data_IF_163720616994
#
_entry.id   IF_163720616994
#
_cell.length_a   1.000
_cell.length_b   1.000
_cell.length_c   1.000
_cell.angle_alpha   90.00
_cell.angle_beta   90.00
_cell.angle_gamma   90.00
#
_symmetry.space_group_name_H-M   'P 1'
#
loop_
_entity.id
_entity.type
_entity.pdbx_description
1 polymer ?
#
# COMPACT_ATOMS: atom_id res chain seq x y z
N UNK A 1 -2.12 7.10 -14.77
CA UNK A 1 -2.12 7.82 -13.16
C UNK A 1 -1.98 7.16 -12.24
N UNK A 2 -1.21 7.39 -11.11
CA UNK A 2 -1.30 6.34 -10.19
C UNK A 2 -1.85 7.03 -8.83
N UNK A 3 -2.29 6.25 -8.19
CA UNK A 3 -3.18 6.56 -6.61
C UNK A 3 -2.14 6.33 -5.57
N UNK A 4 -1.14 7.05 -4.45
CA UNK A 4 -0.68 6.39 -3.36
C UNK A 4 -1.48 6.97 -2.14
N UNK A 5 -1.77 6.07 -1.31
CA UNK A 5 -2.81 6.22 -0.21
C UNK A 5 -1.47 5.92 0.63
N UNK A 6 -1.75 7.14 1.40
CA UNK A 6 -0.47 7.29 2.97
C UNK A 6 0.85 7.43 1.97
N UNK A 7 1.51 8.49 2.89
CA UNK A 7 3.00 9.24 2.93
C UNK A 7 3.55 8.80 4.30
N UNK A 8 3.12 7.47 5.01
CA UNK A 8 3.87 6.93 5.96
C UNK A 8 5.05 6.03 5.38
N UNK A 9 5.93 5.59 5.62
CA UNK A 9 7.05 4.81 5.73
C UNK A 9 7.65 4.38 4.70
N UNK A 10 6.65 3.89 3.92
CA UNK A 10 6.73 3.01 2.99
C UNK A 10 6.12 4.05 1.89
N UNK A 11 5.37 4.71 1.52
CA UNK A 11 4.22 5.13 0.92
C UNK A 11 5.38 6.65 0.53
N UNK A 12 5.73 7.60 1.30
CA UNK A 12 7.30 8.23 0.95
C UNK A 12 8.26 7.66 0.02
N UNK A 13 8.60 6.74 0.13
CA UNK A 13 9.85 5.80 -0.76
C UNK A 13 8.82 4.97 -2.36
N UNK A 14 7.85 5.10 -1.89
CA UNK A 14 7.02 4.78 -3.31
C UNK A 14 6.87 5.63 -4.16
N UNK A 15 6.33 6.73 -3.65
CA UNK A 15 6.04 7.95 -4.38
C UNK A 15 7.56 8.48 -5.30
N UNK A 16 8.62 8.60 -4.32
CA UNK A 16 9.68 8.93 -4.88
C UNK A 16 10.29 7.81 -5.94
N UNK A 17 10.17 6.81 -5.64
CA UNK A 17 10.94 6.00 -6.64
C UNK A 17 9.55 5.83 -8.10
N UNK A 18 8.42 5.94 -7.84
CA UNK A 18 7.56 6.10 -8.81
C UNK A 18 7.87 7.65 -10.06
N UNK A 19 8.37 8.53 -9.01
CA UNK A 19 8.54 9.72 -10.07
C UNK A 19 10.21 9.24 -10.77
N UNK A 20 10.99 9.10 -10.04
CA UNK A 20 11.97 8.94 -10.46
C UNK A 20 12.43 7.51 -11.49
N UNK A 21 11.67 7.11 -11.70
CA UNK A 21 11.52 6.09 -12.78
C UNK A 21 9.98 6.89 -13.89
N UNK A 22 10.21 7.51 -13.90
CA UNK A 22 9.49 8.53 -14.58
C UNK A 22 7.68 8.50 -15.23
N UNK A 23 7.25 8.50 -13.79
CA UNK A 23 5.57 8.53 -13.43
C UNK A 23 5.75 10.06 -13.29
N UNK A 24 4.74 10.47 -14.35
CA UNK A 24 4.15 11.93 -14.28
C UNK A 24 2.92 12.49 -14.02
N UNK A 25 2.18 11.72 -13.52
CA UNK A 25 0.86 11.79 -13.20
C UNK A 25 0.82 11.10 -11.77
N UNK A 26 0.52 11.63 -10.64
CA UNK A 26 0.27 10.97 -9.39
C UNK A 26 -0.76 11.63 -8.57
N UNK A 27 -1.80 10.91 -7.59
CA UNK A 27 -2.43 11.32 -7.00
C UNK A 27 -2.30 10.96 -5.15
N UNK A 28 -1.60 12.26 -4.60
CA UNK A 28 -1.07 11.24 -3.00
C UNK A 28 -2.30 11.54 -1.96
N UNK A 29 -2.62 10.68 -1.26
CA UNK A 29 -3.67 11.37 -0.44
C UNK A 29 -2.87 10.59 0.63
N UNK A 30 -2.75 11.63 2.12
CA UNK A 30 -2.78 11.62 3.30
C UNK A 30 -2.95 12.95 4.15
N UNK A 31 -3.42 13.03 5.76
CA UNK A 31 -4.24 13.65 6.27
C UNK A 31 -3.11 14.40 7.33
N UNK A 32 -1.92 13.62 7.55
CA UNK A 32 -1.06 13.82 8.56
C UNK A 32 -0.54 15.01 8.45
N UNK A 33 0.25 15.82 9.57
CA UNK A 33 1.41 16.60 9.55
C UNK A 33 2.67 15.80 9.71
N UNK A 34 3.61 16.45 9.18
CA UNK A 34 5.61 16.05 9.83
C UNK A 34 5.48 15.75 11.19
N UNK A 35 5.72 14.49 11.66
CA UNK A 35 6.43 14.73 12.92
C UNK A 35 7.59 14.51 12.94
N UNK A 36 8.70 15.32 14.65
CA UNK A 36 10.53 14.42 14.42
C UNK A 36 10.18 13.23 14.53
N UNK A 37 9.35 12.45 15.14
CA UNK A 37 9.43 10.79 14.98
C UNK A 37 9.25 10.31 13.93
N UNK A 38 8.85 11.41 12.85
CA UNK A 38 8.24 10.42 11.27
C UNK A 38 9.86 10.68 10.15
N UNK A 39 10.95 11.80 10.69
CA UNK A 39 11.95 12.16 10.07
C UNK A 39 12.82 10.73 9.86
N UNK A 40 13.24 9.47 10.77
CA UNK A 40 14.30 8.75 10.91
C UNK A 40 14.05 7.48 9.78
N UNK A 41 12.64 7.57 9.16
CA UNK A 41 12.02 6.84 8.17
C UNK A 41 11.21 7.22 6.99
N UNK A 42 10.92 8.25 6.79
CA UNK A 42 10.29 8.42 6.20
C UNK A 42 11.23 9.69 5.44
N UNK A 43 11.45 9.36 3.33
CA UNK A 43 11.98 9.76 3.20
C UNK A 43 11.44 11.44 2.24
N UNK A 44 11.94 12.31 1.98
CA UNK A 44 12.01 13.89 1.57
C UNK A 44 11.44 14.61 3.05
N UNK A 45 11.11 14.19 4.12
CA UNK A 45 10.97 14.80 5.26
C UNK A 45 12.56 15.61 5.78
N UNK A 46 12.33 16.99 6.02
CA UNK A 46 13.40 17.54 6.85
C UNK A 46 12.71 17.80 8.11
N UNK A 47 14.11 18.16 8.89
CA UNK A 47 13.37 18.99 10.81
C UNK A 47 12.73 20.43 10.36
N UNK A 48 12.90 20.98 9.35
CA UNK A 48 12.89 22.17 8.92
C UNK A 48 10.97 22.42 8.53
N UNK A 49 10.77 21.00 7.97
CA UNK A 49 9.81 20.57 7.49
C UNK A 49 8.51 19.95 8.74
N UNK A 50 8.69 20.04 10.29
CA UNK A 50 7.94 19.50 11.40
C UNK A 50 6.80 20.24 11.08
N UNK A 51 5.90 20.23 11.25
CA UNK A 51 4.72 20.55 11.55
C UNK A 51 3.81 20.82 9.94
N UNK A 52 4.37 21.00 8.94
CA UNK A 52 3.97 20.77 7.63
C UNK A 52 2.97 19.81 7.52
N UNK A 53 1.94 20.09 6.36
CA UNK A 53 1.01 18.79 5.26
C UNK A 53 1.87 17.93 4.93
N UNK A 54 2.05 16.40 5.05
CA UNK A 54 2.69 15.95 4.43
C UNK A 54 2.79 15.84 2.90
N UNK A 55 1.77 16.03 2.35
CA UNK A 55 1.13 16.22 1.25
C UNK A 55 2.04 17.07 0.42
N UNK A 56 1.86 18.26 1.20
CA UNK A 56 2.67 19.69 0.64
C UNK A 56 4.23 19.45 0.19
N UNK A 57 5.36 18.96 1.17
CA UNK A 57 6.12 18.94 1.61
C UNK A 57 6.53 17.76 0.40
N UNK A 58 5.86 16.67 0.03
CA UNK A 58 6.29 15.46 -0.63
C UNK A 58 5.71 15.94 -1.88
N UNK A 59 4.71 17.07 -2.63
CA UNK A 59 4.77 17.49 -3.95
C UNK A 59 5.45 18.52 -3.72
N UNK A 60 6.19 19.54 -2.91
CA UNK A 60 7.31 20.09 -3.23
C UNK A 60 8.37 19.31 -4.44
N UNK A 61 8.78 18.12 -3.51
CA UNK A 61 10.11 17.29 -3.41
C UNK A 61 9.83 16.48 -4.76
N UNK A 62 8.87 15.85 -5.08
CA UNK A 62 8.34 15.16 -6.03
C UNK A 62 8.60 16.43 -7.70
N UNK A 63 8.12 17.82 -7.47
CA UNK A 63 8.54 18.82 -8.50
C UNK A 63 10.04 18.92 -8.66
N UNK A 64 11.18 19.12 -7.49
CA UNK A 64 12.15 19.16 -7.38
C UNK A 64 12.82 18.04 -8.13
N UNK A 65 12.44 16.83 -8.09
CA UNK A 65 12.76 15.49 -8.89
C UNK A 65 12.43 15.82 -10.37
N UNK A 66 11.38 16.07 -10.36
CA UNK A 66 10.96 16.44 -11.76
C UNK A 66 10.00 17.23 -12.04
N UNK A 67 10.02 18.41 -12.86
CA UNK A 67 9.69 19.96 -12.34
C UNK A 67 8.10 19.63 -13.30
N UNK A 68 7.47 18.38 -14.41
CA UNK A 68 6.97 18.27 -14.84
C UNK A 68 5.94 17.18 -14.68
N UNK A 69 5.93 17.03 -13.17
CA UNK A 69 5.23 16.48 -12.69
C UNK A 69 3.60 16.92 -12.12
N UNK A 70 2.91 16.15 -12.77
CA UNK A 70 1.55 16.62 -12.12
C UNK A 70 1.12 16.00 -10.77
N UNK A 71 0.79 16.30 -9.57
CA UNK A 71 0.33 15.96 -8.76
C UNK A 71 -0.63 16.97 -8.19
N UNK A 72 -1.91 15.69 -7.61
CA UNK A 72 -3.09 15.91 -6.84
C UNK A 72 -2.80 15.64 -6.22
N UNK A 73 -3.17 16.39 -4.90
CA UNK A 73 -2.88 16.25 -3.47
C UNK A 73 -4.46 16.38 -3.03
N UNK A 74 -4.42 15.59 -2.03
CA UNK A 74 -5.93 14.79 -1.13
C UNK A 74 -5.71 15.16 0.69
N UNK A 75 -5.95 16.20 0.93
CA UNK A 75 -5.28 16.09 1.95
C UNK A 75 -7.19 15.91 2.99
N UNK A 76 -6.92 13.94 3.01
CA UNK A 76 -8.08 13.14 3.69
C UNK A 76 -7.63 11.97 4.19
N UNK A 77 -8.84 11.49 5.15
CA UNK A 77 -8.44 10.10 5.79
C UNK A 77 -9.55 9.11 4.26
N UNK A 78 -8.31 7.44 4.67
CA UNK A 78 -9.55 7.16 3.89
C UNK A 78 -10.74 6.41 4.47
N UNK A 79 -11.65 6.74 4.55
CA UNK A 79 -13.10 5.94 5.55
C UNK A 79 -14.19 5.37 4.33
N UNK A 80 -14.79 4.33 4.75
CA UNK A 80 -16.06 4.08 4.05
C UNK A 80 -16.32 5.17 3.65
N UNK A 81 -16.39 6.28 3.23
CA UNK A 81 -17.22 7.29 2.28
C UNK A 81 -16.43 8.02 1.28
N UNK A 82 -14.93 7.54 1.31
CA UNK A 82 -14.02 8.57 0.54
C UNK A 82 -14.20 8.42 -1.13
N UNK A 83 -14.14 7.33 -1.52
CA UNK A 83 -14.74 7.02 -3.04
C UNK A 83 -16.20 7.88 -3.46
N UNK A 84 -16.86 8.38 -2.49
CA UNK A 84 -18.07 9.33 -2.55
C UNK A 84 -17.69 10.81 -2.69
N UNK A 85 -16.63 10.88 -1.61
CA UNK A 85 -16.37 12.64 -2.04
C UNK A 85 -15.28 12.95 -2.72
N UNK A 86 -15.05 12.06 -3.55
CA UNK A 86 -14.42 12.12 -4.11
C UNK A 86 -14.46 11.48 -6.06
N UNK A 87 -14.53 12.27 -7.24
CA UNK A 87 -14.44 11.65 -8.49
C UNK A 87 -13.42 11.37 -8.90
N UNK A 88 -12.90 9.98 -9.55
CA UNK A 88 -11.54 9.82 -9.76
C UNK A 88 -11.98 9.23 -11.03
N UNK A 89 -10.90 9.89 -12.18
CA UNK A 89 -11.01 9.72 -13.62
C UNK A 89 -9.60 8.57 -13.93
N UNK A 90 -9.67 8.22 -14.90
CA UNK A 90 -8.42 7.74 -15.44
C UNK A 90 -6.97 6.71 -14.28
N UNK A 91 -7.64 6.57 -13.61
CA UNK A 91 -6.89 5.93 -12.29
C UNK A 91 -6.60 4.54 -12.70
N UNK A 92 -4.92 4.49 -13.02
CA UNK A 92 -4.46 3.24 -13.89
C UNK A 92 -3.94 2.12 -12.93
N UNK A 93 -3.58 2.49 -11.63
CA UNK A 93 -3.28 1.78 -10.32
C UNK A 93 -3.67 2.53 -9.39
N UNK A 94 -3.87 1.79 -8.01
CA UNK A 94 -3.99 2.62 -6.92
C UNK A 94 -3.31 1.66 -5.72
N UNK A 95 -2.16 2.37 -5.29
CA UNK A 95 -1.03 1.95 -3.62
C UNK A 95 -1.55 2.00 -2.41
N UNK A 96 -2.24 0.74 -1.70
CA UNK A 96 -2.35 1.25 -0.63
C UNK A 96 -1.44 1.36 0.52
N UNK A 97 -0.59 2.07 1.26
CA UNK A 97 0.42 2.58 2.05
C UNK A 97 -0.24 2.86 3.41
N UNK A 98 -1.68 3.29 3.81
CA UNK A 98 -1.83 3.61 4.56
C UNK A 98 -2.91 2.59 5.74
N UNK A 99 -2.39 2.94 6.83
CA UNK A 99 -1.95 2.38 8.16
C UNK A 99 -3.62 2.32 9.32
N UNK A 100 -3.84 3.40 8.99
CA UNK A 100 -5.08 3.92 9.79
C UNK A 100 -6.31 3.77 8.80
N UNK A 101 -7.82 3.37 9.94
CA UNK A 101 -7.27 2.48 11.45
C UNK A 101 -6.29 1.54 11.86
N UNK A 102 -6.57 0.36 10.48
CA UNK A 102 -5.14 -0.72 10.07
C UNK A 102 -5.15 -1.04 8.79
N UNK A 103 -4.34 -1.65 8.43
CA UNK A 103 -3.89 -1.69 6.95
C UNK A 103 -4.97 -2.59 6.38
N UNK A 104 -5.45 -3.70 7.25
CA UNK A 104 -6.65 -4.66 6.72
C UNK A 104 -7.95 -3.68 6.35
N UNK A 105 -8.34 -1.99 7.29
CA UNK A 105 -9.67 -1.43 6.86
C UNK A 105 -9.52 -0.72 5.61
N UNK A 106 -7.69 -0.52 5.53
CA UNK A 106 -8.21 0.82 4.27
C UNK A 106 -7.99 -0.27 3.17
N UNK A 107 -7.50 -1.41 3.43
CA UNK A 107 -7.12 -2.31 2.29
C UNK A 107 -8.53 -2.82 1.39
N UNK A 108 -9.41 -2.92 2.46
CA UNK A 108 -10.85 -3.31 1.91
C UNK A 108 -11.59 -2.67 1.61
N UNK A 109 -11.56 -0.95 1.94
CA UNK A 109 -12.32 0.14 1.21
C UNK A 109 -11.95 -0.19 -0.08
N UNK A 110 -10.51 0.18 -0.33
CA UNK A 110 -9.70 0.57 -1.62
C UNK A 110 -10.00 -0.75 -2.63
N UNK A 111 -9.65 -2.34 -2.11
CA UNK A 111 -9.84 -2.98 -2.93
C UNK A 111 -11.46 -3.12 -3.32
N UNK A 112 -12.44 -3.00 -2.92
CA UNK A 112 -13.95 -2.84 -2.69
C UNK A 112 -14.63 -1.89 -4.39
N UNK A 113 -13.39 -0.43 -4.00
CA UNK A 113 -13.14 0.72 -5.09
C UNK A 113 -13.01 -0.22 -5.76
N UNK A 114 -12.06 -1.11 -5.94
CA UNK A 114 -10.94 -1.22 -7.20
C UNK A 114 -11.52 -2.16 -8.18
N UNK A 115 -12.01 -3.59 -7.34
CA UNK A 115 -13.07 -4.85 -7.90
C UNK A 115 -13.44 -4.50 -8.73
N UNK A 116 -14.80 -3.37 -8.25
CA UNK A 116 -15.82 -2.82 -8.93
C UNK A 116 -15.28 -1.70 -9.97
N UNK A 117 -14.42 -1.18 -10.05
CA UNK A 117 -13.98 -0.46 -11.31
C UNK A 117 -12.83 -0.77 -11.84
N UNK A 118 -12.65 -2.53 -11.78
CA UNK A 118 -11.79 -2.94 -12.34
C UNK A 118 -10.17 -2.53 -12.38
N UNK A 119 -9.79 -1.55 -11.43
CA UNK A 119 -8.55 -0.78 -11.39
C UNK A 119 -7.57 -1.66 -10.65
N UNK A 120 -6.38 -1.85 -11.41
CA UNK A 120 -5.34 -2.59 -10.81
C UNK A 120 -4.84 -2.09 -9.14
N UNK A 121 -4.29 -2.70 -8.49
CA UNK A 121 -4.35 -2.38 -6.67
C UNK A 121 -3.05 -2.80 -6.32
N UNK A 122 -1.83 -2.33 -5.53
CA UNK A 122 -1.20 -3.19 -4.76
C UNK A 122 -1.63 -2.72 -3.08
N UNK A 123 -1.47 -3.48 -2.22
CA UNK A 123 -1.65 -3.43 -1.06
C UNK A 123 0.00 -3.15 -0.63
N UNK A 124 0.54 -2.20 0.09
CA UNK A 124 1.72 -1.72 0.81
C UNK A 124 2.28 -2.50 1.31
N UNK A 125 3.77 -2.64 1.09
CA UNK A 125 4.30 -4.19 2.68
C UNK A 125 4.07 -3.29 3.46
N UNK A 126 4.16 -4.14 5.14
CA UNK A 126 4.24 -3.60 5.79
C UNK A 126 5.98 -4.11 6.92
N UNK A 127 6.25 -3.74 8.04
CA UNK A 127 7.86 -3.89 8.04
C UNK A 127 7.92 -4.02 9.76
N UNK A 128 8.28 -4.99 10.47
CA UNK A 128 8.70 -4.66 11.78
C UNK A 128 10.40 -4.72 11.95
N UNK A 129 10.75 -4.92 13.18
CA UNK A 129 11.84 -5.32 13.74
C UNK A 129 12.94 -5.85 12.87
N UNK A 130 12.79 -7.14 12.30
CA UNK A 130 13.08 -8.32 11.61
C UNK A 130 12.27 -8.53 10.28
N UNK A 131 11.98 -8.66 10.27
CA UNK A 131 10.93 -8.58 8.86
C UNK A 131 10.32 -8.05 8.35
N UNK A 132 10.15 -7.75 6.74
CA UNK A 132 9.58 -6.87 5.82
C UNK A 132 7.63 -7.44 5.15
N UNK A 133 7.23 -7.42 5.20
CA UNK A 133 5.71 -7.83 4.11
C UNK A 133 5.59 -7.07 2.87
N UNK A 134 6.09 -7.91 1.78
CA UNK A 134 5.83 -7.32 0.78
C UNK A 134 4.64 -7.33 -0.12
N UNK A 135 4.41 -6.18 -0.49
CA UNK A 135 2.66 -6.18 -1.04
C UNK A 135 2.27 -6.67 -1.79
N UNK A 136 0.82 -7.17 -1.99
CA UNK A 136 0.24 -7.74 -2.91
C UNK A 136 -0.10 -7.38 -3.71
N UNK A 137 -0.03 -7.52 -5.05
CA UNK A 137 -0.67 -7.11 -6.43
C UNK A 137 -2.00 -7.80 -6.63
N UNK A 138 -3.01 -7.37 -6.52
CA UNK A 138 -4.56 -7.37 -7.44
C UNK A 138 -4.71 -7.10 -8.48
N UNK A 139 -5.15 -8.14 -9.62
CA UNK A 139 -5.43 -7.56 -10.88
C UNK A 139 -6.43 -7.97 -10.80
N UNK A 140 -8.26 -7.13 -10.96
CA UNK A 140 -9.35 -7.20 -11.21
C UNK A 140 -9.06 -8.34 -12.32
N UNK A 141 -10.25 -9.59 -12.04
CA UNK A 141 -10.95 -10.82 -12.74
C UNK A 141 -9.50 -11.78 -13.17
N UNK A 142 -7.85 -11.55 -12.29
CA UNK A 142 -6.93 -12.15 -12.87
C UNK A 142 -6.85 -13.08 -11.31
N UNK A 143 -5.95 -12.15 -10.34
CA UNK A 143 -5.60 -12.65 -9.56
C UNK A 143 -6.32 -12.73 -7.96
N UNK A 144 -6.29 -13.80 -7.20
CA UNK A 144 -7.04 -13.60 -6.09
C UNK A 144 -7.17 -12.22 -5.43
N UNK A 145 -8.23 -11.74 -4.81
CA UNK A 145 -8.34 -10.12 -4.27
C UNK A 145 -7.85 -10.68 -2.54
N UNK A 146 -8.45 -9.32 -1.74
CA UNK A 146 -8.01 -9.62 -0.56
C UNK A 146 -8.92 -10.34 0.28
N UNK A 147 -10.37 -10.41 -0.15
CA UNK A 147 -11.21 -11.24 0.90
C UNK A 147 -10.72 -12.62 0.20
N UNK A 148 -10.22 -13.41 -0.71
CA UNK A 148 -9.43 -14.50 -0.84
C UNK A 148 -8.68 -15.01 0.11
N UNK A 149 -7.42 -13.79 0.19
CA UNK A 149 -6.13 -13.89 0.96
C UNK A 149 -6.61 -13.75 2.74
N UNK A 150 -7.63 -12.97 2.84
CA UNK A 150 -8.15 -13.29 4.63
C UNK A 150 -8.71 -14.61 4.32
N UNK A 151 -9.58 -15.02 3.88
CA UNK A 151 -10.55 -16.17 4.07
C UNK A 151 -8.94 -17.54 3.72
N UNK A 152 -8.22 -17.47 3.23
CA UNK A 152 -7.09 -18.25 3.36
C UNK A 152 -6.21 -18.47 4.30
N UNK A 153 -6.15 -17.01 4.79
CA UNK A 153 -5.32 -16.91 6.39
C UNK A 153 -5.69 -17.65 6.97
N UNK A 154 -7.42 -17.82 7.48
CA UNK A 154 -8.32 -17.98 8.14
C UNK A 154 -7.95 -19.16 8.17
N UNK A 155 -8.20 -20.11 7.72
CA UNK A 155 -7.99 -21.52 7.12
C UNK A 155 -6.27 -21.96 7.49
N UNK A 156 -5.42 -21.30 6.71
CA UNK A 156 -4.05 -22.04 6.95
C UNK A 156 -3.48 -21.83 8.94
N UNK A 157 -4.30 -20.67 9.31
CA UNK A 157 -3.69 -20.67 10.42
C UNK A 157 -5.10 -21.27 11.49
N UNK A 158 -5.76 -22.24 11.53
CA UNK A 158 -7.13 -22.61 12.27
C UNK A 158 -7.62 -21.89 13.22
N UNK A 159 -7.37 -20.32 12.80
CA UNK A 159 -8.06 -19.18 13.57
C UNK A 159 -9.33 -19.48 14.32
N UNK A 160 -9.87 -20.35 15.11
CA UNK A 160 -11.28 -19.51 15.93
C UNK A 160 -11.18 -17.84 16.26
N UNK A 161 -12.17 -17.26 15.13
CA UNK A 161 -12.39 -15.86 15.09
C UNK A 161 -12.96 -15.27 16.61
N UNK A 162 -13.94 -16.63 16.95
CA UNK A 162 -14.72 -16.00 18.24
C UNK A 162 -13.60 -15.89 19.29
N UNK A 163 -12.66 -16.42 19.03
CA UNK A 163 -11.75 -16.11 20.45
C UNK A 163 -10.22 -15.10 20.33
N UNK A 164 -10.52 -14.75 19.36
CA UNK A 164 -9.39 -14.09 19.16
C UNK A 164 -9.54 -12.53 19.89
N UNK A 165 -8.85 -12.18 20.97
CA UNK A 165 -8.38 -11.13 21.60
C UNK A 165 -7.48 -9.78 20.57
N UNK A 166 -8.52 -8.84 19.70
CA UNK A 166 -7.07 -7.87 19.65
C UNK A 166 -6.30 -7.13 20.44
N UNK A 167 -5.41 -7.46 20.78
CA UNK A 167 -4.52 -6.49 21.58
C UNK A 167 -4.85 -5.29 21.10
N UNK A 168 -5.45 -4.34 21.45
CA UNK A 168 -5.16 -2.83 21.08
C UNK A 168 -3.89 -2.37 21.70
N UNK A 169 -2.83 -2.58 21.81
CA UNK A 169 -1.45 -1.80 22.08
C UNK A 169 -1.55 -0.52 21.32
N UNK A 170 -2.39 0.53 21.99
CA UNK A 170 -2.69 1.75 21.47
C UNK A 170 -1.25 2.50 22.21
N UNK A 171 -0.33 2.02 23.24
CA UNK A 171 0.69 2.52 23.69
C UNK A 171 2.40 2.36 23.25
N UNK A 172 2.17 1.16 22.23
CA UNK A 172 3.27 0.61 22.13
C UNK A 172 4.13 1.28 20.88
N UNK A 173 4.60 2.25 20.45
CA UNK A 173 5.68 2.89 19.81
C UNK A 173 6.62 1.37 19.49
N UNK A 174 6.16 0.69 18.10
CA UNK A 174 6.84 -0.23 17.97
C UNK A 174 7.92 0.64 17.11
N UNK A 175 9.72 0.28 16.89
CA UNK A 175 10.70 0.86 16.57
C UNK A 175 10.80 0.38 14.78
N UNK A 176 10.88 1.57 13.83
CA UNK A 176 11.03 0.86 12.52
C UNK A 176 12.26 1.27 12.30
N UNK A 177 12.51 0.10 11.27
CA UNK A 177 14.20 0.03 10.74
C UNK A 177 13.99 0.46 9.33
N UNK A 178 14.40 1.71 8.83
CA UNK A 178 14.45 2.15 7.65
C UNK A 178 15.11 1.21 6.36
N UNK A 179 15.79 0.51 6.58
CA UNK A 179 16.22 -0.05 5.54
C UNK A 179 15.16 -1.35 5.04
N UNK A 180 14.53 -1.65 5.91
CA UNK A 180 13.36 -3.11 5.55
C UNK A 180 12.24 -1.94 4.51
N UNK A 181 11.88 -0.80 5.71
CA UNK A 181 11.06 -0.31 4.96
C UNK A 181 11.28 0.54 3.54
N UNK A 182 12.66 0.81 3.28
CA UNK A 182 12.96 0.89 1.79
C UNK A 182 12.69 -0.29 0.96
N UNK A 183 13.47 -1.62 1.26
CA UNK A 183 13.18 -2.27 0.58
C UNK A 183 12.03 -2.95 0.33
N UNK A 184 10.43 -2.96 1.29
CA UNK A 184 9.73 -2.90 0.88
C UNK A 184 8.55 -1.82 -0.27
N UNK A 185 9.17 -0.96 0.31
CA UNK A 185 8.66 0.06 -0.75
C UNK A 185 9.42 0.01 -2.58
N UNK A 186 10.53 -0.73 -2.50
CA UNK A 186 11.10 -0.89 -3.53
C UNK A 186 10.97 -2.29 -4.90
N UNK A 187 10.54 -2.76 -3.94
CA UNK A 187 9.47 -4.02 -4.68
C UNK A 187 8.84 -3.76 -4.91
N UNK A 188 7.77 -2.67 -4.19
CA UNK A 188 6.23 -2.44 -4.69
C UNK A 188 6.13 -1.48 -5.35
N UNK A 189 7.33 -0.67 -5.57
CA UNK A 189 7.61 0.35 -6.76
C UNK A 189 8.05 -0.64 -8.04
N UNK A 190 8.87 -1.41 -8.10
CA UNK A 190 9.10 -2.29 -9.11
C UNK A 190 7.76 -3.07 -9.71
N UNK A 191 6.93 -3.69 -8.94
CA UNK A 191 5.55 -4.47 -9.11
C UNK A 191 4.46 -3.24 -10.01
N UNK A 192 4.66 -1.78 -9.70
CA UNK A 192 3.59 -1.07 -9.98
C UNK A 192 4.07 -0.53 -11.42
N UNK A 193 5.27 -0.70 -12.06
CA UNK A 193 6.10 -0.67 -13.33
C UNK A 193 5.80 -1.81 -13.84
N UNK A 194 5.59 -2.97 -13.45
CA UNK A 194 5.49 -4.38 -13.98
C UNK A 194 3.31 -4.03 -14.38
N UNK A 195 2.52 -3.48 -13.52
CA UNK A 195 2.07 -3.11 -14.16
C UNK A 195 1.42 -2.23 -14.57
N UNK A 196 1.54 -0.97 -14.59
CA UNK A 196 1.75 -0.25 -15.61
C UNK A 196 2.17 -0.29 -16.96
N UNK A 197 3.19 -1.00 -16.97
CA UNK A 197 3.93 -1.60 -18.62
C UNK A 197 2.75 -3.30 -19.08
N UNK A 198 2.26 -3.00 -17.92
CA UNK A 198 1.45 -4.93 -18.88
C UNK A 198 2.48 -5.61 -18.81
N UNK A 199 3.81 -5.69 -18.02
CA UNK A 199 4.61 -7.21 -18.09
C UNK A 199 3.72 -8.38 -17.52
N UNK A 200 4.64 -9.20 -18.12
CA UNK A 200 3.66 -10.38 -17.80
C UNK A 200 4.27 -11.21 -16.49
N UNK A 201 5.31 -10.62 -16.24
CA UNK A 201 6.14 -11.40 -14.65
C UNK A 201 6.13 -10.77 -13.64
N UNK A 202 4.95 -10.33 -13.35
CA UNK A 202 3.91 -9.89 -11.86
C UNK A 202 4.47 -11.06 -10.74
N UNK A 203 5.21 -10.52 -10.10
CA UNK A 203 5.92 -11.74 -8.58
C UNK A 203 5.10 -11.59 -7.30
N UNK A 204 4.55 -10.76 -6.88
CA UNK A 204 3.87 -10.38 -5.54
C UNK A 204 2.31 -10.90 -5.91
N UNK A 205 1.61 -11.59 -6.94
CA UNK A 205 0.59 -12.15 -7.32
C UNK A 205 0.34 -13.21 -6.53
N UNK A 206 -0.87 -13.94 -6.03
CA UNK A 206 -1.41 -14.66 -5.29
C UNK A 206 -0.57 -15.25 -4.17
N UNK A 207 0.05 -14.62 -3.64
CA UNK A 207 1.18 -14.97 -2.48
C UNK A 207 1.10 -13.61 -1.51
N UNK A 208 1.89 -14.11 -0.31
CA UNK A 208 1.83 -13.58 0.75
C UNK A 208 3.54 -13.50 1.11
N UNK A 209 4.46 -12.48 0.09
CA UNK A 209 5.29 -12.97 0.93
C UNK A 209 6.44 -11.97 2.02
N UNK A 210 7.18 -12.31 3.15
CA UNK A 210 7.79 -11.98 3.93
C UNK A 210 9.51 -12.13 3.68
N UNK A 211 10.49 -10.74 3.74
CA UNK A 211 11.35 -10.81 3.39
C UNK A 211 11.80 -10.78 5.07
N UNK A 212 13.11 -11.77 5.30
CA UNK A 212 13.42 -12.18 6.57
C UNK A 212 15.17 -11.64 6.66
N UNK A 213 15.14 -10.41 7.26
CA UNK A 213 16.46 -9.90 7.91
C UNK A 213 17.79 -10.97 7.91
N UNK A 214 17.33 -11.56 8.89
CA UNK A 214 18.51 -12.43 9.35
C UNK A 214 19.15 -13.44 8.65
N UNK A 215 18.07 -14.20 7.94
CA UNK A 215 18.53 -14.99 7.15
C UNK A 215 18.52 -14.64 5.41
N UNK A 216 18.32 -12.85 5.24
CA UNK A 216 18.09 -12.52 3.48
C UNK A 216 17.65 -13.21 2.55
N UNK A 217 16.38 -14.19 3.23
CA UNK A 217 15.62 -15.00 2.63
C UNK A 217 13.99 -14.88 2.26
N UNK A 218 13.41 -14.62 1.08
CA UNK A 218 11.99 -14.59 0.83
C UNK A 218 11.33 -15.53 1.64
N UNK A 219 10.39 -15.75 2.38
CA UNK A 219 9.24 -16.64 2.55
C UNK A 219 7.53 -16.51 2.29
N UNK A 220 7.59 -17.30 1.09
CA UNK A 220 5.99 -17.26 0.46
C UNK A 220 5.02 -18.10 0.57
N UNK A 221 3.67 -17.57 0.98
CA UNK A 221 2.71 -17.89 1.39
C UNK A 221 1.77 -18.35 -0.03
N UNK A 222 1.35 -19.14 -0.75
CA UNK A 222 0.73 -19.29 -2.19
C UNK A 222 -0.68 -19.15 -1.55
N UNK A 223 -1.68 -18.59 -2.22
CA UNK A 223 -3.01 -18.78 -2.14
C UNK A 223 -3.42 -18.32 -3.39
N UNK A 224 -4.89 -19.04 -3.39
CA UNK A 224 -5.65 -19.20 -5.30
C UNK A 224 -6.61 -17.78 -5.21
N UNK A 225 -7.17 -17.80 -6.04
CA UNK A 225 -8.53 -17.08 -6.36
C UNK A 225 -9.63 -17.95 -5.63
N UNK A 226 -10.68 -17.61 -5.27
CA UNK A 226 -11.76 -18.53 -4.50
C UNK A 226 -12.52 -18.75 -5.50
N UNK A 227 -13.58 -19.73 -5.86
CA UNK A 227 -14.86 -19.37 -6.61
C UNK A 227 -15.72 -19.07 -5.85
N UNK A 228 -15.48 -19.44 -4.33
CA UNK A 228 -16.81 -19.10 -3.80
C UNK A 228 -16.62 -17.51 -3.03
N UNK A 229 -15.83 -16.41 -3.72
CA UNK A 229 -14.86 -15.40 -3.09
C UNK A 229 -16.86 -14.44 -3.41
N UNK A 230 -16.74 -13.64 -2.58
CA UNK A 230 -17.80 -12.41 -2.59
C UNK A 230 -17.57 -11.57 -3.76
N UNK A 231 -16.23 -11.33 -4.07
CA UNK A 231 -15.63 -10.16 -4.45
C UNK A 231 -15.11 -10.39 -5.80
N UNK A 232 -14.28 -11.58 -6.16
CA UNK A 232 -13.93 -11.79 -7.59
C UNK A 232 -14.26 -13.69 -8.08
N UNK A 233 -14.89 -14.16 -6.95
CA UNK A 233 -15.53 -15.47 -7.86
C UNK A 233 -16.70 -15.81 -8.80
N UNK A 234 -16.72 -16.87 -9.20
CA UNK A 234 -18.35 -17.09 -9.79
C UNK A 234 -19.28 -16.04 -10.08
N UNK A 235 -20.15 -15.98 -8.85
CA UNK A 235 -21.05 -15.39 -8.34
C UNK A 235 -20.44 -13.81 -7.63
N UNK A 236 -19.48 -13.30 -8.18
CA UNK A 236 -19.30 -12.08 -6.97
C UNK A 236 -20.04 -11.25 -7.69
N UNK A 237 -19.72 -9.39 -7.02
CA UNK A 237 -20.36 -8.55 -7.69
C UNK A 237 -19.19 -7.95 -8.11
#
# INVERSE_FOLDING_TARGET
>A
QVMVVGLGSVGTWVVHNLIMSGIKKIIIVDYDDIELSNLHRQVGFFTEDVGKKKIDIIEKRLKEIQPDTEVIKINDIVDDKFFNRYEFKNIDLIVNCADYPTVDATSKIIGEYCMRNKIPHIIGGGYNLHLTLIGQVIIPGETACISCFEKSLIELNEIDMKNIKKMNTITRKIGSFPPLTALSASITSNECIKVLFKLNNLTMTNNRSEFLLESMNFQNINFNRRIDCEWCGENGK
#
